data_IF_300737261015
#
_entry.id   IF_300737261015
#
_cell.length_a   1.000
_cell.length_b   1.000
_cell.length_c   1.000
_cell.angle_alpha   90.00
_cell.angle_beta   90.00
_cell.angle_gamma   90.00
#
_symmetry.space_group_name_H-M   'P 1'
#
loop_
_entity.id
_entity.type
_entity.pdbx_description
1 polymer ?
#
# COMPACT_ATOMS: atom_id res chain seq x y z
N UNK A 1 -2.76 18.54 13.78
CA UNK A 1 -1.57 18.39 12.93
C UNK A 1 -2.04 18.13 11.26
N UNK A 2 -0.99 18.34 10.25
CA UNK A 2 -1.30 18.27 9.32
C UNK A 2 -0.68 17.05 8.63
N UNK A 3 -1.56 16.21 7.76
CA UNK A 3 -1.40 14.63 6.86
C UNK A 3 -1.35 15.29 5.68
N UNK A 4 0.29 14.91 5.14
CA UNK A 4 -0.14 15.02 3.80
C UNK A 4 0.61 13.86 2.80
N UNK A 5 -0.20 13.21 1.94
CA UNK A 5 0.27 12.19 1.31
C UNK A 5 0.40 12.36 -0.22
N UNK A 6 1.87 12.69 -0.40
CA UNK A 6 2.24 12.20 -2.02
C UNK A 6 2.01 11.24 -2.80
N UNK A 7 2.53 11.86 -4.03
CA UNK A 7 1.59 10.85 -4.73
C UNK A 7 3.07 9.69 -4.89
N UNK A 8 2.77 8.58 -5.15
CA UNK A 8 4.06 7.30 -5.32
C UNK A 8 5.00 7.81 -6.50
N UNK A 9 6.18 7.72 -6.46
CA UNK A 9 6.99 8.03 -7.82
C UNK A 9 7.86 6.75 -7.92
N UNK A 10 7.76 5.99 -7.57
CA UNK A 10 8.03 4.32 -8.09
C UNK A 10 7.70 4.10 -9.22
N UNK A 11 8.33 3.97 -10.07
CA UNK A 11 7.46 3.25 -11.31
C UNK A 11 6.53 1.67 -11.01
N UNK A 12 5.65 1.45 -11.30
CA UNK A 12 4.89 0.02 -11.78
C UNK A 12 3.54 0.81 -10.01
N UNK A 13 4.31 1.45 -8.96
CA UNK A 13 3.75 1.35 -7.85
C UNK A 13 2.43 1.81 -8.00
N UNK A 14 0.90 1.41 -7.67
CA UNK A 14 -0.25 1.87 -8.29
C UNK A 14 -1.05 2.18 -6.79
N UNK A 15 0.00 1.59 -5.94
CA UNK A 15 -1.14 2.09 -4.49
C UNK A 15 -0.82 2.96 -4.11
N UNK A 16 -1.91 4.05 -3.13
CA UNK A 16 -1.69 5.29 -2.49
C UNK A 16 -1.95 5.08 -0.67
N UNK A 17 -1.19 5.72 -0.15
CA UNK A 17 -1.15 5.59 0.83
C UNK A 17 -2.37 5.63 2.13
N UNK A 18 -3.40 6.59 1.71
CA UNK A 18 -4.94 6.65 2.48
C UNK A 18 -5.88 6.56 1.05
N UNK A 19 -6.65 5.82 1.40
CA UNK A 19 -7.91 5.93 0.66
C UNK A 19 -9.30 6.71 0.75
N UNK A 20 -10.10 7.32 -0.08
CA UNK A 20 -11.00 8.43 0.81
C UNK A 20 -12.51 7.83 2.11
N UNK A 21 -12.12 6.62 2.05
CA UNK A 21 -13.02 5.69 3.22
C UNK A 21 -12.39 6.01 4.73
N UNK A 22 -11.05 6.26 4.62
CA UNK A 22 -10.47 6.57 5.78
C UNK A 22 -10.33 8.15 6.31
N UNK A 23 -10.48 8.66 5.61
CA UNK A 23 -10.44 10.64 5.70
C UNK A 23 -11.41 10.78 6.61
N UNK A 24 -12.71 10.62 6.69
CA UNK A 24 -13.29 11.03 7.14
C UNK A 24 -13.24 10.76 9.05
N UNK A 25 -12.54 9.75 8.84
CA UNK A 25 -11.65 9.37 10.58
C UNK A 25 -10.70 10.17 10.90
N UNK A 26 -10.01 10.12 9.93
CA UNK A 26 -8.78 11.63 10.27
C UNK A 26 -9.45 13.09 10.53
N UNK A 27 -10.04 13.15 10.03
CA UNK A 27 -10.71 14.66 10.45
C UNK A 27 -11.40 14.59 11.24
N UNK A 28 -11.97 13.84 12.13
CA UNK A 28 -12.78 13.86 12.83
C UNK A 28 -11.72 13.40 14.46
N UNK A 29 -10.70 13.05 14.00
CA UNK A 29 -9.91 13.03 15.21
C UNK A 29 -9.18 14.53 15.41
N UNK A 30 -9.53 15.47 14.76
CA UNK A 30 -8.96 17.00 14.15
C UNK A 30 -7.50 17.08 13.51
N UNK A 31 -7.77 16.20 12.43
CA UNK A 31 -6.30 16.25 11.26
C UNK A 31 -6.72 16.65 9.81
N UNK A 32 -5.76 17.62 9.88
CA UNK A 32 -6.38 18.16 8.29
C UNK A 32 -5.84 17.21 7.38
N UNK A 33 -6.35 16.49 6.59
CA UNK A 33 -5.29 16.08 5.13
C UNK A 33 -5.73 16.51 4.60
N UNK A 34 -4.69 16.83 3.61
CA UNK A 34 -4.16 16.91 2.30
C UNK A 34 -3.35 15.53 1.10
N UNK A 35 -4.00 15.25 0.40
CA UNK A 35 -3.49 14.26 -0.68
C UNK A 35 -3.08 15.47 -1.98
N UNK A 36 -1.85 14.76 -2.67
CA UNK A 36 -1.27 15.27 -3.82
C UNK A 36 -2.21 14.80 -4.96
N UNK A 37 -2.49 15.91 -5.71
CA UNK A 37 -3.51 15.30 -6.99
C UNK A 37 -2.74 14.41 -8.21
N UNK A 38 -3.84 13.55 -8.22
CA UNK A 38 -3.67 12.33 -8.82
C UNK A 38 -3.10 10.92 -8.33
N UNK A 39 -2.76 11.35 -6.77
CA UNK A 39 -1.97 10.56 -6.19
C UNK A 39 -2.61 8.60 -6.23
N UNK A 40 -4.15 9.08 -6.05
CA UNK A 40 -4.86 7.85 -5.63
C UNK A 40 -5.47 7.58 -6.86
N UNK A 41 -5.37 7.92 -8.29
CA UNK A 41 -6.06 7.58 -9.38
C UNK A 41 -5.71 6.12 -10.26
N UNK A 42 -4.22 5.87 -9.88
CA UNK A 42 -3.93 4.74 -9.87
C UNK A 42 -4.93 3.35 -8.97
N UNK A 43 -5.01 3.42 -8.19
CA UNK A 43 -5.82 2.81 -7.01
C UNK A 43 -7.57 2.92 -7.19
N UNK A 44 -7.87 3.66 -8.13
CA UNK A 44 -8.83 3.66 -8.00
C UNK A 44 -10.21 4.86 -7.43
N UNK A 45 -9.37 5.63 -7.17
CA UNK A 45 -9.67 6.73 -5.98
C UNK A 45 -8.85 7.98 -7.17
N UNK A 46 -10.41 8.73 -7.26
CA UNK A 46 -10.06 10.35 -8.35
C UNK A 46 -10.14 11.07 -7.02
N UNK A 47 -9.39 12.41 -7.65
CA UNK A 47 -9.33 13.37 -6.24
C UNK A 47 -10.72 13.88 -5.82
N UNK A 48 -11.85 14.21 -6.40
CA UNK A 48 -13.44 13.92 -6.26
C UNK A 48 -13.70 13.21 -4.71
N UNK A 49 -13.40 12.06 -4.90
CA UNK A 49 -13.77 11.38 -3.53
C UNK A 49 -12.95 11.54 -2.35
N UNK A 50 -11.46 12.42 -2.80
CA UNK A 50 -11.03 12.88 -1.70
C UNK A 50 -11.19 14.05 -1.14
N UNK A 51 -11.50 14.95 -1.90
CA UNK A 51 -12.71 16.38 -1.80
C UNK A 51 -13.91 16.11 -0.82
N UNK A 52 -14.61 15.22 -1.69
CA UNK A 52 -15.59 14.74 -0.81
C UNK A 52 -15.71 14.05 0.71
N UNK A 53 -14.79 13.20 1.00
CA UNK A 53 -13.99 12.58 2.03
C UNK A 53 -14.20 13.80 3.10
N UNK A 54 -13.68 14.88 2.66
CA UNK A 54 -12.92 16.20 3.18
C UNK A 54 -12.00 16.32 3.93
N UNK A 55 -11.02 16.18 2.21
CA UNK A 55 -9.70 16.05 2.58
C UNK A 55 -9.41 17.44 1.34
N UNK A 56 -8.23 17.78 1.79
CA UNK A 56 -7.43 18.92 0.45
C UNK A 56 -6.91 18.69 -0.70
N UNK A 57 -7.21 18.51 -2.06
CA UNK A 57 -6.63 18.30 -3.04
C UNK A 57 -5.94 19.37 -3.40
N UNK A 58 -4.69 18.82 -3.22
CA UNK A 58 -3.06 19.69 -3.34
C UNK A 58 -2.53 19.36 -4.81
N UNK A 59 -2.62 20.33 -5.81
CA UNK A 59 -1.97 20.34 -7.39
C UNK A 59 -0.24 19.91 -7.03
N UNK A 60 0.17 19.33 -7.91
CA UNK A 60 1.43 18.82 -8.11
C UNK A 60 2.54 20.12 -7.76
N UNK A 61 2.31 21.02 -8.41
CA UNK A 61 3.04 22.08 -8.58
C UNK A 61 3.47 22.76 -6.87
N UNK A 62 2.58 22.78 -5.92
CA UNK A 62 2.20 22.96 -4.41
C UNK A 62 2.80 21.68 -3.70
N UNK A 63 3.16 20.82 -3.88
CA UNK A 63 3.03 19.15 -3.47
C UNK A 63 4.90 19.43 -2.51
N UNK A 64 5.40 20.12 -3.01
CA UNK A 64 6.75 20.54 -2.44
C UNK A 64 6.57 21.05 -1.01
N UNK A 65 5.47 22.41 -1.56
CA UNK A 65 5.15 23.22 -0.15
C UNK A 65 4.58 22.54 1.14
N UNK A 66 3.51 21.63 0.06
CA UNK A 66 2.48 21.05 1.58
C UNK A 66 3.95 19.55 2.31
N UNK A 67 4.71 19.10 1.99
CA UNK A 67 5.70 18.47 2.08
C UNK A 67 6.26 19.31 3.20
N UNK A 68 6.81 20.39 2.95
CA UNK A 68 7.31 21.14 4.04
C UNK A 68 6.44 21.58 5.01
N UNK A 69 5.41 21.93 5.05
CA UNK A 69 4.46 22.42 6.15
C UNK A 69 3.89 21.48 6.52
N UNK A 70 4.06 19.93 6.57
CA UNK A 70 3.11 18.74 6.87
C UNK A 70 3.80 17.93 8.58
N UNK A 71 2.94 18.19 9.19
CA UNK A 71 3.47 17.02 10.29
C UNK A 71 3.77 15.51 10.19
N UNK A 72 2.98 14.91 9.32
CA UNK A 72 3.13 13.66 9.13
C UNK A 72 2.95 13.65 7.65
N UNK A 73 3.85 12.91 7.09
CA UNK A 73 3.43 12.57 5.70
C UNK A 73 3.57 10.80 5.62
N UNK A 74 2.45 10.39 4.79
CA UNK A 74 1.91 8.82 4.83
C UNK A 74 2.22 8.60 3.02
N UNK A 75 3.30 8.01 3.14
CA UNK A 75 3.43 6.80 1.71
C UNK A 75 3.59 5.35 1.77
N UNK A 76 3.07 5.08 0.97
CA UNK A 76 3.71 3.40 0.72
C UNK A 76 5.18 2.65 0.55
N UNK A 77 6.01 3.73 -0.31
CA UNK A 77 7.31 3.51 -0.82
C UNK A 77 8.17 4.33 0.11
N UNK A 78 9.23 4.37 0.69
CA UNK A 78 10.37 5.06 1.25
C UNK A 78 10.44 6.52 0.71
N UNK A 79 10.66 7.34 1.04
CA UNK A 79 10.85 8.96 0.44
C UNK A 79 12.22 8.39 -0.04
N UNK A 80 12.25 9.60 -0.82
CA UNK A 80 13.55 9.63 -1.63
C UNK A 80 14.35 10.76 -0.85
N UNK A 81 15.79 10.65 -0.39
CA UNK A 81 16.72 11.34 -0.02
C UNK A 81 16.25 12.96 0.05
N UNK A 82 15.94 13.36 -1.54
CA UNK A 82 15.56 14.26 -1.64
C UNK A 82 14.40 14.95 -1.17
N UNK A 83 13.72 13.97 -1.07
CA UNK A 83 12.03 14.82 -0.36
C UNK A 83 12.60 14.52 0.94
N UNK A 84 13.05 13.97 2.02
CA UNK A 84 13.34 14.27 3.10
C UNK A 84 14.06 15.15 3.55
N UNK A 85 14.97 15.80 2.71
CA UNK A 85 15.78 16.88 2.88
C UNK A 85 15.22 17.99 2.93
N UNK A 86 14.15 17.86 2.08
CA UNK A 86 12.09 19.14 2.13
C UNK A 86 11.30 19.08 2.90
N UNK A 87 11.46 18.15 3.89
CA UNK A 87 10.63 17.77 5.53
C UNK A 87 11.29 18.75 6.32
N UNK A 88 10.14 19.19 7.18
CA UNK A 88 10.82 19.95 8.58
C UNK A 88 11.49 18.61 9.28
N UNK A 89 11.89 19.41 10.15
CA UNK A 89 12.70 18.84 11.38
C UNK A 89 11.49 18.81 12.34
N UNK A 90 11.55 17.36 12.70
CA UNK A 90 10.34 16.95 13.72
C UNK A 90 9.36 16.68 13.56
N UNK A 91 9.02 16.29 11.64
CA UNK A 91 8.09 16.30 10.84
C UNK A 91 8.00 14.12 11.07
N UNK A 92 6.97 13.82 11.16
CA UNK A 92 6.81 12.02 11.32
C UNK A 92 6.50 11.49 9.37
N UNK A 93 6.96 10.39 9.07
CA UNK A 93 7.14 9.78 8.35
C UNK A 93 5.99 8.48 8.57
N UNK A 94 5.71 7.72 7.47
CA UNK A 94 5.12 6.24 7.68
C UNK A 94 4.72 5.66 6.33
N UNK A 95 5.74 4.63 6.66
CA UNK A 95 6.08 3.72 4.95
C UNK A 95 6.20 2.16 5.61
N UNK A 96 6.58 1.38 4.37
CA UNK A 96 7.54 0.33 4.28
C UNK A 96 8.95 1.17 3.57
N UNK A 97 9.58 0.97 5.09
CA UNK A 97 11.05 1.70 5.31
C UNK A 97 11.61 0.79 5.80
N UNK A 98 11.98 -0.77 5.17
CA UNK A 98 12.74 -1.57 5.48
C UNK A 98 13.78 -1.35 5.93
N UNK A 99 14.16 -1.93 6.95
CA UNK A 99 15.56 -1.17 7.64
C UNK A 99 16.77 -1.75 6.72
N UNK A 100 16.99 -3.08 6.18
CA UNK A 100 17.73 -3.91 5.43
C UNK A 100 17.88 -3.24 4.03
N UNK A 101 17.13 -2.80 3.41
CA UNK A 101 17.36 -1.98 1.91
C UNK A 101 16.91 -0.53 1.42
N UNK A 102 16.86 0.21 2.78
CA UNK A 102 16.45 1.55 2.50
C UNK A 102 17.46 2.58 3.59
N UNK A 103 18.92 2.33 3.83
CA UNK A 103 20.09 2.55 4.17
C UNK A 103 19.87 4.15 3.83
N UNK A 104 19.57 4.52 2.58
CA UNK A 104 20.00 6.36 1.84
C UNK A 104 18.32 6.80 2.68
N UNK A 105 17.62 6.18 2.81
CA UNK A 105 16.61 6.79 3.14
C UNK A 105 16.14 6.71 4.40
N UNK A 106 16.66 6.03 5.17
CA UNK A 106 17.11 6.31 6.77
C UNK A 106 17.74 7.00 7.16
N UNK A 107 18.91 7.54 6.61
CA UNK A 107 20.01 8.08 6.69
C UNK A 107 19.29 9.42 6.21
N UNK A 108 18.93 9.87 5.25
CA UNK A 108 18.19 11.06 4.83
C UNK A 108 17.72 11.45 5.55
N UNK A 109 16.32 10.52 6.46
CA UNK A 109 15.13 10.82 7.64
C UNK A 109 16.11 11.54 8.72
N UNK A 110 17.30 10.76 8.64
CA UNK A 110 17.90 10.84 10.42
C UNK A 110 18.48 12.29 10.48
N UNK A 111 19.58 12.38 9.53
CA UNK A 111 19.81 14.09 8.82
C UNK A 111 18.97 14.65 8.97
N UNK A 112 17.83 14.89 8.02
CA UNK A 112 16.73 15.79 8.16
C UNK A 112 16.01 15.92 9.74
N UNK A 113 16.38 15.49 10.54
CA UNK A 113 15.98 15.36 11.92
C UNK A 113 14.27 14.59 12.00
N UNK A 114 13.97 14.26 10.81
CA UNK A 114 12.57 13.53 11.02
C UNK A 114 12.11 11.84 11.59
N UNK A 115 11.16 11.83 12.55
CA UNK A 115 11.01 10.68 12.77
C UNK A 115 10.52 9.57 11.70
N UNK A 116 10.77 8.66 12.09
CA UNK A 116 10.32 7.66 10.37
C UNK A 116 10.02 6.03 11.13
N UNK A 117 8.54 5.76 10.80
CA UNK A 117 8.16 4.60 11.03
C UNK A 117 7.34 3.64 10.56
N UNK A 118 8.58 2.74 10.51
CA UNK A 118 8.47 1.22 9.40
C UNK A 118 7.53 0.60 9.97
N UNK A 119 6.18 0.11 8.67
CA UNK A 119 4.91 -0.87 8.62
C UNK A 119 5.92 -2.52 8.71
N UNK A 120 7.28 -2.65 8.24
CA UNK A 120 7.55 -3.77 8.30
C UNK A 120 7.98 -4.14 9.88
N UNK A 121 8.50 -3.49 10.88
CA UNK A 121 8.96 -3.05 12.09
C UNK A 121 7.77 -3.25 13.52
N UNK A 122 6.40 -3.28 12.36
CA UNK A 122 5.00 -3.52 13.60
C UNK A 122 5.32 -4.70 14.28
N UNK A 123 5.45 -4.63 15.80
CA UNK A 123 5.59 -6.04 16.22
C UNK A 123 3.98 -7.41 16.15
N UNK A 124 4.31 -7.90 15.79
CA UNK A 124 3.66 -9.37 15.35
C UNK A 124 3.24 -9.89 17.07
N UNK A 125 1.89 -8.94 17.02
CA UNK A 125 1.48 -9.20 19.10
C UNK A 125 -0.10 -9.00 18.60
N UNK A 126 -1.33 -9.75 19.27
CA UNK A 126 -2.29 -9.46 19.44
C UNK A 126 -2.90 -8.05 19.04
N UNK A 127 -2.07 -7.20 19.93
CA UNK A 127 -2.91 -5.65 20.21
C UNK A 127 -2.31 -4.99 18.94
N UNK A 128 -1.43 -5.39 18.30
CA UNK A 128 -1.44 -4.70 16.78
C UNK A 128 -1.52 -5.43 15.69
N UNK A 129 -2.30 -6.95 15.72
CA UNK A 129 -3.07 -7.33 14.51
C UNK A 129 -3.24 -6.17 13.48
N UNK A 130 -3.87 -5.34 13.54
CA UNK A 130 -5.05 -4.27 12.97
C UNK A 130 -4.06 -3.48 12.12
N UNK A 131 -2.62 -3.03 12.41
CA UNK A 131 -1.49 -2.45 12.18
C UNK A 131 -0.47 -3.51 11.26
N UNK A 132 -0.66 -4.45 11.54
CA UNK A 132 -0.02 -5.73 9.96
C UNK A 132 -0.04 -5.01 8.88
N UNK A 133 0.88 -4.33 8.09
CA UNK A 133 0.40 -3.73 6.58
C UNK A 133 1.05 -5.13 5.84
N UNK A 134 2.17 -5.75 6.71
CA UNK A 134 2.63 -7.03 5.49
C UNK A 134 1.53 -7.91 5.44
N UNK A 135 0.96 -8.52 6.18
CA UNK A 135 0.53 -9.74 6.59
C UNK A 135 -1.17 -9.18 5.37
N UNK A 136 -1.36 -7.53 5.38
CA UNK A 136 -2.29 -7.22 4.52
C UNK A 136 -2.34 -7.48 3.33
N UNK A 137 -0.71 -7.23 2.98
CA UNK A 137 -0.17 -7.15 1.10
C UNK A 137 0.04 -8.14 0.99
N UNK A 138 0.52 -8.87 1.69
CA UNK A 138 1.04 -10.79 1.77
C UNK A 138 -0.67 -11.40 1.22
N UNK A 139 -1.84 -11.39 1.99
CA UNK A 139 -2.91 -11.34 1.64
C UNK A 139 -2.88 -11.04 0.19
N UNK A 140 -3.16 -9.77 -0.06
CA UNK A 140 -3.91 -9.00 -1.45
C UNK A 140 -2.37 -10.08 -2.76
N UNK A 141 -1.43 -10.27 -2.51
CA UNK A 141 -0.55 -11.10 -3.57
C UNK A 141 -0.66 -12.49 -3.50
N UNK A 142 -1.49 -13.10 -2.35
CA UNK A 142 -1.30 -14.78 -2.23
C UNK A 142 -3.13 -14.79 -3.39
N UNK A 143 -4.00 -14.27 -3.20
CA UNK A 143 -4.96 -13.75 -4.19
C UNK A 143 -4.86 -13.78 -5.52
N UNK A 144 -3.75 -12.38 -5.63
CA UNK A 144 -3.28 -12.32 -7.35
C UNK A 144 -2.25 -13.20 -7.80
N UNK A 145 -1.32 -13.70 -6.93
CA UNK A 145 -0.33 -15.13 -7.52
C UNK A 145 -1.50 -15.97 -8.14
N UNK A 146 -2.54 -16.59 -7.67
CA UNK A 146 -3.77 -17.71 -8.17
C UNK A 146 -4.41 -17.36 -9.10
N UNK A 147 -4.29 -16.22 -9.23
CA UNK A 147 -5.33 -15.33 -10.81
C UNK A 147 -4.09 -15.39 -11.45
N UNK A 148 -2.41 -14.98 -11.02
CA UNK A 148 -1.97 -15.17 -12.45
C UNK A 148 -2.04 -16.42 -12.62
N UNK A 149 -2.01 -17.28 -11.92
CA UNK A 149 -1.21 -18.82 -12.40
C UNK A 149 -2.59 -19.13 -12.89
N UNK A 150 -3.69 -18.91 -13.03
CA UNK A 150 -5.09 -19.53 -13.81
C UNK A 150 -5.30 -18.62 -14.86
N UNK A 151 -4.71 -17.23 -14.96
CA UNK A 151 -4.13 -16.56 -16.32
C UNK A 151 -3.54 -17.07 -17.41
N UNK A 152 -2.37 -17.66 -16.66
CA UNK A 152 -0.92 -18.09 -17.38
C UNK A 152 -1.25 -20.07 -17.77
N UNK A 153 -2.66 -20.38 -16.72
CA UNK A 153 -2.45 -21.91 -17.05
C UNK A 153 -2.84 -22.44 -19.02
N UNK A 154 -2.19 -23.36 -19.33
CA UNK A 154 -2.97 -23.97 -20.58
C UNK A 154 -4.00 -25.00 -20.41
N UNK A 155 -4.43 -25.24 -19.00
CA UNK A 155 -5.23 -26.04 -18.78
C UNK A 155 -6.47 -24.85 -17.37
N UNK A 156 -8.20 -25.00 -17.63
CA UNK A 156 -8.63 -24.81 -16.71
C UNK A 156 -8.55 -25.47 -15.42
N UNK A 157 -8.19 -24.45 -14.29
CA UNK A 157 -8.47 -24.90 -12.98
C UNK A 157 -9.61 -25.37 -12.71
N UNK A 158 -10.86 -25.98 -12.95
CA UNK A 158 -12.08 -26.42 -12.27
C UNK A 158 -12.25 -27.46 -13.54
N UNK A 159 -12.61 -28.68 -13.05
CA UNK A 159 -13.07 -29.76 -13.60
C UNK A 159 -14.64 -29.84 -14.41
N UNK A 160 -14.53 -29.68 -15.84
CA UNK A 160 -15.60 -29.22 -16.84
C UNK A 160 -16.06 -30.05 -17.22
N UNK A 161 -17.56 -30.89 -17.18
CA UNK A 161 -17.96 -31.54 -17.54
C UNK A 161 -18.88 -31.02 -18.77
N UNK A 162 -18.57 -31.37 -20.22
CA UNK A 162 -19.21 -30.63 -20.79
C UNK A 162 -19.87 -31.95 -22.01
N UNK A 163 -20.62 -31.46 -23.38
CA UNK A 163 -21.09 -32.31 -23.91
C UNK A 163 -19.61 -32.34 -25.04
N UNK A 164 -18.80 -31.83 -24.96
CA UNK A 164 -17.48 -32.43 -25.54
C UNK A 164 -16.41 -33.13 -24.89
N UNK A 165 -17.31 -33.32 -23.84
CA UNK A 165 -16.15 -34.28 -23.14
C UNK A 165 -15.60 -33.87 -21.81
N UNK A 166 -14.86 -34.63 -21.21
CA UNK A 166 -14.23 -33.94 -19.43
C UNK A 166 -12.88 -33.72 -19.51
N UNK A 167 -12.74 -31.98 -19.15
CA UNK A 167 -11.59 -31.39 -18.63
C UNK A 167 -11.11 -32.14 -17.04
N UNK A 168 -10.13 -32.32 -16.46
CA UNK A 168 -9.92 -32.96 -15.31
C UNK A 168 -9.34 -31.51 -14.93
N UNK A 169 -9.51 -31.62 -13.75
CA UNK A 169 -8.97 -30.26 -12.78
C UNK A 169 -7.17 -30.32 -12.97
N UNK A 170 -6.66 -28.89 -12.73
CA UNK A 170 -5.69 -28.32 -12.62
C UNK A 170 -5.21 -28.86 -11.38
N UNK A 171 -3.68 -29.14 -10.65
CA UNK A 171 -3.31 -29.58 -9.90
C UNK A 171 -2.84 -28.44 -9.52
N UNK A 172 -2.30 -27.91 -8.12
CA UNK A 172 -1.90 -26.80 -7.89
C UNK A 172 -1.08 -27.08 -6.61
N UNK A 173 0.23 -26.76 -6.32
CA UNK A 173 1.17 -26.82 -5.36
C UNK A 173 1.75 -25.30 -5.22
N UNK A 174 1.52 -24.80 -3.39
CA UNK A 174 1.85 -23.94 -3.22
C UNK A 174 3.21 -24.06 -2.08
N UNK A 175 4.25 -23.47 -2.44
CA UNK A 175 5.27 -23.94 -1.52
C UNK A 175 6.13 -22.79 -0.34
N UNK A 176 5.35 -23.04 0.64
CA UNK A 176 5.15 -21.86 1.87
C UNK A 176 3.50 -21.89 2.43
N UNK A 177 3.52 -22.19 3.71
CA UNK A 177 2.40 -21.79 4.19
C UNK A 177 2.24 -20.71 5.26
N UNK A 178 2.65 -19.27 5.04
CA UNK A 178 2.33 -18.41 5.50
C UNK A 178 1.13 -17.33 5.40
N UNK A 179 1.02 -16.22 5.43
CA UNK A 179 -0.10 -15.79 5.06
C UNK A 179 -0.94 -16.01 3.66
N UNK A 180 0.65 -15.31 2.42
CA UNK A 180 0.13 -15.30 0.99
C UNK A 180 -0.05 -16.35 0.33
N UNK A 181 0.99 -17.48 1.25
CA UNK A 181 0.50 -19.24 0.57
C UNK A 181 -1.03 -19.70 0.92
N UNK A 182 -1.27 -19.30 2.44
CA UNK A 182 -2.85 -19.89 2.95
C UNK A 182 -3.70 -19.35 1.96
N UNK A 183 -3.63 -18.18 1.80
CA UNK A 183 -4.48 -17.03 0.76
C UNK A 183 -4.69 -17.74 -0.88
N UNK A 184 -3.40 -18.09 -1.23
CA UNK A 184 -3.52 -18.82 -2.78
C UNK A 184 -3.39 -19.78 -2.56
N UNK A 185 -3.61 -20.13 -1.89
CA UNK A 185 -5.00 -22.19 -1.30
C UNK A 185 -5.73 -21.77 -1.18
N UNK A 186 -6.31 -21.20 -0.89
CA UNK A 186 -7.66 -20.80 -0.66
C UNK A 186 -8.27 -20.51 -2.06
N UNK A 187 -7.54 -18.97 -2.99
CA UNK A 187 -7.93 -18.52 -3.84
C UNK A 187 -8.47 -20.02 -5.16
N UNK A 188 -7.17 -20.69 -5.13
CA UNK A 188 -6.72 -21.69 -6.05
C UNK A 188 -8.07 -22.88 -5.98
N UNK A 189 -8.52 -22.99 -4.48
CA UNK A 189 -9.58 -24.01 -4.18
C UNK A 189 -10.97 -23.28 -4.34
N UNK A 190 -11.21 -22.32 -4.65
CA UNK A 190 -12.06 -21.70 -5.07
C UNK A 190 -12.43 -21.27 -6.46
N UNK A 191 -11.21 -21.29 -7.29
CA UNK A 191 -11.42 -21.43 -9.17
C UNK A 191 -11.52 -22.76 -9.41
N UNK A 192 -11.29 -24.33 -8.10
CA UNK A 192 -11.81 -25.78 -8.85
C UNK A 192 -10.63 -26.15 -8.89
#
# INVERSE_FOLDING_TARGET
>A
MRIFVPAETRTGEKRVALVPDIISKLTRAGLTVSIESGAGVNAGAPDSEYSQAGASVIPAAQAKQSLADADVILSVQPLSPATYAAMKSGAITISFLSPVTANESIDAAAKAGVTALSLELVPRISRAQSMDALTSQALCAGYRAALVAAELSPRFFPLLMTAAGTVTPANVLVLGAGVAGLQAIATARRLG
#
